data_IF_745890932100
#
_entry.id   IF_745890932100
#
_cell.length_a   1.000
_cell.length_b   1.000
_cell.length_c   1.000
_cell.angle_alpha   90.00
_cell.angle_beta   90.00
_cell.angle_gamma   90.00
#
_symmetry.space_group_name_H-M   'P 1'
#
loop_
_entity.id
_entity.type
_entity.pdbx_description
1 polymer ?
#
# COMPACT_ATOMS: atom_id res chain seq x y z
N UNK A 1 45.30 -41.36 5.84
CA UNK A 1 44.17 -41.40 6.40
C UNK A 1 43.33 -40.39 6.94
N UNK A 2 42.62 -40.15 5.34
CA UNK A 2 41.36 -39.22 5.39
C UNK A 2 39.58 -40.01 5.86
N UNK A 3 39.16 -39.36 7.18
CA UNK A 3 38.22 -39.72 7.88
C UNK A 3 36.75 -40.33 7.28
N UNK A 4 37.18 -41.50 7.11
CA UNK A 4 35.03 -42.07 6.16
C UNK A 4 34.30 -41.63 6.84
N UNK A 5 34.45 -40.92 7.87
CA UNK A 5 33.05 -40.42 9.07
C UNK A 5 32.06 -39.49 8.33
N UNK A 6 32.95 -38.37 7.65
CA UNK A 6 32.45 -37.47 7.62
C UNK A 6 31.35 -37.37 6.43
N UNK A 7 31.26 -38.70 5.39
CA UNK A 7 30.71 -38.59 4.51
C UNK A 7 28.90 -39.42 4.12
N UNK A 8 29.16 -40.06 5.48
CA UNK A 8 27.18 -40.37 6.16
C UNK A 8 26.53 -39.50 6.59
N UNK A 9 26.86 -37.96 6.83
CA UNK A 9 26.41 -37.09 7.81
C UNK A 9 25.43 -36.22 6.28
N UNK A 10 26.34 -36.76 4.96
CA UNK A 10 25.75 -35.22 3.66
C UNK A 10 24.15 -35.78 3.48
N UNK A 11 24.20 -37.29 3.31
CA UNK A 11 23.54 -38.15 2.29
C UNK A 11 21.91 -38.32 2.59
N UNK A 12 21.60 -37.88 3.94
CA UNK A 12 20.18 -38.26 4.31
C UNK A 12 19.03 -36.73 4.41
N UNK A 13 19.72 -35.73 3.34
CA UNK A 13 18.59 -34.30 3.47
C UNK A 13 18.22 -34.33 2.16
N UNK A 14 17.94 -35.15 1.09
CA UNK A 14 17.72 -35.06 -0.07
C UNK A 14 16.05 -35.59 -0.09
N UNK A 15 15.21 -36.45 0.86
CA UNK A 15 14.39 -37.34 0.32
C UNK A 15 12.79 -36.50 1.31
N UNK A 16 12.70 -35.58 0.80
CA UNK A 16 11.43 -34.43 1.74
C UNK A 16 11.06 -33.79 0.19
N UNK A 17 10.56 -34.41 -0.93
CA UNK A 17 9.94 -32.94 -2.19
C UNK A 17 9.16 -34.36 -3.00
N UNK A 18 8.69 -35.07 -2.37
CA UNK A 18 7.34 -35.42 -2.95
C UNK A 18 5.63 -35.53 -2.14
N UNK A 19 5.65 -34.25 -2.14
CA UNK A 19 4.12 -33.55 -2.23
C UNK A 19 3.10 -33.85 -2.90
N UNK A 20 2.40 -35.01 -2.52
CA UNK A 20 1.05 -35.18 -3.48
C UNK A 20 0.39 -33.84 -4.24
N UNK A 21 0.60 -33.80 -5.71
CA UNK A 21 -0.47 -32.50 -6.08
C UNK A 21 -1.83 -33.92 -6.39
N UNK A 22 -2.48 -33.61 -5.64
CA UNK A 22 -4.12 -33.94 -5.50
C UNK A 22 -5.33 -32.98 -4.91
N UNK A 23 -5.11 -31.92 -5.35
CA UNK A 23 -6.01 -31.10 -5.02
C UNK A 23 -7.15 -31.16 -6.10
N UNK A 24 -8.28 -31.50 -5.89
CA UNK A 24 -9.32 -31.95 -6.79
C UNK A 24 -10.26 -30.74 -7.57
N UNK A 25 -10.53 -31.64 -8.82
CA UNK A 25 -11.26 -30.58 -9.66
C UNK A 25 -12.71 -30.28 -9.29
N UNK A 26 -12.51 -30.18 -7.83
CA UNK A 26 -14.25 -29.86 -7.88
C UNK A 26 -14.41 -28.37 -6.88
N UNK A 27 -13.05 -27.46 -6.89
CA UNK A 27 -12.79 -26.47 -6.42
C UNK A 27 -13.06 -24.97 -7.80
N UNK A 28 -13.22 -25.38 -9.00
CA UNK A 28 -13.05 -24.25 -9.97
C UNK A 28 -13.97 -23.15 -9.61
N UNK A 29 -15.83 -23.70 -9.05
CA UNK A 29 -16.48 -22.55 -9.07
C UNK A 29 -15.89 -21.35 -8.14
N UNK A 30 -15.80 -21.49 -7.37
CA UNK A 30 -15.47 -20.67 -6.29
C UNK A 30 -13.85 -20.34 -6.31
N UNK A 31 -13.25 -20.95 -6.78
CA UNK A 31 -11.43 -20.40 -6.91
C UNK A 31 -11.41 -19.16 -8.52
N UNK A 32 -12.45 -19.67 -9.51
CA UNK A 32 -12.78 -18.53 -10.25
C UNK A 32 -12.31 -17.23 -10.37
N UNK A 33 -13.52 -16.79 -9.00
CA UNK A 33 -13.75 -15.42 -8.37
C UNK A 33 -12.63 -15.21 -7.51
N UNK A 34 -11.86 -15.99 -6.99
CA UNK A 34 -10.70 -15.72 -5.97
C UNK A 34 -9.70 -15.57 -7.23
N UNK A 35 -9.47 -16.06 -8.19
CA UNK A 35 -8.28 -15.66 -9.20
C UNK A 35 -8.27 -14.25 -9.83
N UNK A 36 -9.64 -14.21 -9.66
CA UNK A 36 -9.80 -12.98 -11.01
C UNK A 36 -9.62 -11.45 -10.28
N UNK A 37 -9.82 -11.53 -8.86
CA UNK A 37 -9.56 -10.88 -7.57
C UNK A 37 -8.24 -10.57 -7.60
N UNK A 38 -7.62 -11.48 -7.46
CA UNK A 38 -6.34 -11.79 -6.96
C UNK A 38 -5.20 -11.39 -8.33
N UNK A 39 -5.81 -11.20 -9.97
CA UNK A 39 -5.26 -11.34 -10.82
C UNK A 39 -5.33 -9.42 -10.81
N UNK A 40 -5.81 -8.27 -10.40
CA UNK A 40 -5.96 -7.66 -10.35
C UNK A 40 -5.46 -6.67 -9.54
N UNK A 41 -5.80 -6.78 -8.53
CA UNK A 41 -5.06 -6.84 -7.08
C UNK A 41 -3.20 -6.43 -7.40
N UNK A 42 -2.90 -7.63 -8.00
CA UNK A 42 -1.57 -8.53 -8.74
C UNK A 42 -1.31 -7.25 -9.66
N UNK A 43 -2.19 -6.99 -10.76
CA UNK A 43 -1.61 -5.83 -11.87
C UNK A 43 -1.84 -4.70 -11.32
N UNK A 44 -2.92 -3.91 -10.50
CA UNK A 44 -2.62 -2.45 -9.66
C UNK A 44 -1.43 -2.58 -9.16
N UNK A 45 -0.52 -3.35 -7.89
CA UNK A 45 -0.11 -3.64 -7.40
C UNK A 45 2.03 -3.38 -8.30
N UNK A 46 2.00 -3.96 -9.36
CA UNK A 46 2.60 -3.74 -10.27
C UNK A 46 2.64 -2.79 -11.11
N UNK A 47 1.56 -2.18 -11.19
CA UNK A 47 1.82 -0.70 -11.85
C UNK A 47 2.32 0.26 -10.98
N UNK A 48 1.56 -0.09 -10.10
CA UNK A 48 2.11 1.42 -8.79
C UNK A 48 3.48 1.47 -8.45
N UNK A 49 4.16 0.10 -8.67
CA UNK A 49 5.47 -0.31 -8.18
C UNK A 49 6.70 0.67 -9.24
N UNK A 50 5.83 0.32 -10.56
CA UNK A 50 6.70 0.68 -11.61
C UNK A 50 6.66 2.12 -11.78
N UNK A 51 5.01 3.06 -10.81
CA UNK A 51 5.27 4.22 -10.78
C UNK A 51 5.68 4.83 -10.09
N UNK A 52 6.14 4.20 -8.73
CA UNK A 52 7.18 4.45 -7.76
C UNK A 52 8.45 4.75 -8.33
N UNK A 53 8.73 3.92 -8.82
CA UNK A 53 10.24 3.58 -9.09
C UNK A 53 10.49 4.53 -10.48
N UNK A 54 9.68 4.78 -11.45
CA UNK A 54 10.01 5.15 -12.62
C UNK A 54 10.00 6.90 -12.24
N UNK A 55 8.98 7.38 -11.07
CA UNK A 55 9.23 9.29 -10.14
C UNK A 55 10.64 8.97 -9.00
N UNK A 56 11.06 7.86 -8.59
CA UNK A 56 12.24 7.86 -7.55
C UNK A 56 13.44 7.84 -8.47
N UNK A 57 13.37 7.11 -9.32
CA UNK A 57 14.24 7.49 -10.51
C UNK A 57 14.62 8.51 -11.00
N UNK A 58 13.73 9.11 -11.49
CA UNK A 58 13.83 10.66 -11.98
C UNK A 58 14.33 11.98 -11.03
N UNK A 59 13.66 11.65 -9.80
CA UNK A 59 13.79 12.26 -8.62
C UNK A 59 15.90 12.07 -8.47
N UNK A 60 16.26 10.64 -8.73
CA UNK A 60 18.06 10.10 -8.28
C UNK A 60 18.38 10.83 -9.56
N UNK A 61 17.72 11.04 -10.38
CA UNK A 61 18.49 11.30 -11.63
C UNK A 61 19.03 13.09 -11.48
N UNK A 62 18.07 13.59 -10.68
CA UNK A 62 18.27 15.00 -10.38
C UNK A 62 19.36 15.27 -9.28
N UNK A 63 20.58 16.17 -9.77
CA UNK A 63 21.51 16.43 -8.41
C UNK A 63 21.14 17.02 -7.16
N UNK A 64 20.17 17.86 -7.44
CA UNK A 64 20.27 18.85 -6.22
C UNK A 64 18.68 18.30 -5.41
N UNK A 65 17.99 17.70 -6.21
CA UNK A 65 17.16 16.79 -5.24
C UNK A 65 17.54 15.31 -4.83
N UNK A 66 18.49 14.41 -5.14
CA UNK A 66 18.97 13.75 -4.55
C UNK A 66 19.99 13.91 -3.48
N UNK A 67 20.06 14.81 -3.73
CA UNK A 67 21.51 15.16 -2.75
C UNK A 67 21.12 16.64 -1.00
N UNK A 68 20.21 17.33 -1.48
CA UNK A 68 19.30 18.12 -0.59
C UNK A 68 18.10 17.86 -0.30
N UNK A 69 16.92 17.06 -0.70
CA UNK A 69 15.98 16.94 -0.48
C UNK A 69 15.97 15.48 -0.03
N UNK A 70 14.86 15.20 1.19
CA UNK A 70 14.69 13.55 1.34
C UNK A 70 13.18 13.79 1.11
N UNK A 71 12.93 12.78 -0.53
CA UNK A 71 11.26 12.76 -1.03
C UNK A 71 11.02 11.29 -0.46
N UNK A 72 10.46 10.54 0.53
CA UNK A 72 9.73 9.60 -0.30
C UNK A 72 8.21 9.79 -0.84
N UNK A 73 8.32 8.42 -1.92
CA UNK A 73 7.44 8.22 -3.11
C UNK A 73 6.99 7.12 -2.53
N UNK A 74 5.30 7.19 -2.52
CA UNK A 74 4.47 5.82 -2.24
C UNK A 74 3.20 6.04 -3.55
N UNK A 75 3.19 5.05 -4.30
CA UNK A 75 2.15 4.45 -5.06
C UNK A 75 0.98 3.42 -4.78
N UNK A 76 -0.18 3.95 -4.35
CA UNK A 76 -1.88 3.40 -4.50
C UNK A 76 -2.47 3.59 -4.84
N UNK A 77 -3.09 2.69 -5.85
CA UNK A 77 -4.47 2.61 -7.06
C UNK A 77 -3.84 3.68 -7.78
N UNK A 78 -2.70 3.81 -8.16
CA UNK A 78 -2.46 5.15 -9.29
C UNK A 78 -2.36 6.81 -8.49
N UNK A 79 -3.02 6.81 -7.41
CA UNK A 79 -2.57 7.77 -6.16
C UNK A 79 -1.13 7.88 -5.49
N UNK A 80 -0.33 8.75 -6.16
CA UNK A 80 1.18 9.29 -5.79
C UNK A 80 1.09 10.18 -4.31
N UNK A 81 1.79 9.51 -3.62
CA UNK A 81 1.91 10.78 -2.66
C UNK A 81 3.75 10.99 -2.60
N UNK A 82 3.78 12.27 -2.45
CA UNK A 82 5.16 12.95 -2.31
C UNK A 82 5.48 13.29 -0.78
N UNK A 83 6.01 12.78 0.06
CA UNK A 83 5.86 13.12 1.64
C UNK A 83 7.53 13.26 1.62
N UNK A 84 7.88 14.34 2.77
CA UNK A 84 9.58 14.37 3.27
C UNK A 84 9.96 15.72 3.37
N UNK A 85 11.17 16.51 2.97
CA UNK A 85 11.35 17.16 3.28
C UNK A 85 12.13 17.96 1.51
N UNK A 86 11.84 19.14 1.44
CA UNK A 86 12.52 20.13 0.36
C UNK A 86 13.39 21.30 0.97
N UNK A 87 14.56 21.37 0.90
CA UNK A 87 14.38 22.81 1.11
C UNK A 87 14.68 24.35 0.96
N UNK A 88 13.77 23.73 -0.79
CA UNK A 88 13.47 25.47 -1.27
C UNK A 88 11.94 24.75 -1.74
N UNK A 89 10.71 25.79 -1.90
CA UNK A 89 10.53 26.32 -2.82
C UNK A 89 10.29 25.68 -3.97
N UNK A 90 11.45 25.59 -4.82
CA UNK A 90 11.72 25.51 -6.35
C UNK A 90 11.64 23.51 -6.32
N UNK A 91 12.57 23.40 -5.24
CA UNK A 91 12.78 22.15 -5.46
C UNK A 91 11.35 21.02 -5.07
N UNK A 92 11.05 21.75 -3.98
CA UNK A 92 9.01 20.73 -3.93
C UNK A 92 8.48 20.70 -5.17
N UNK A 93 8.46 22.63 -5.93
CA UNK A 93 8.09 22.25 -7.17
C UNK A 93 8.52 21.24 -8.40
N UNK A 94 9.69 21.38 -8.48
CA UNK A 94 10.83 20.01 -9.30
C UNK A 94 9.74 18.60 -9.16
N UNK A 95 10.10 18.32 -8.04
CA UNK A 95 9.53 16.65 -7.44
C UNK A 95 8.28 16.19 -7.78
N UNK A 96 6.72 17.51 -7.81
CA UNK A 96 6.36 17.20 -8.07
C UNK A 96 5.52 17.22 -9.45
N UNK A 97 6.96 17.85 -10.10
CA UNK A 97 6.66 18.12 -11.88
C UNK A 97 6.48 16.87 -12.80
N UNK A 98 8.26 16.24 -11.87
CA UNK A 98 8.76 14.92 -12.08
C UNK A 98 7.30 13.93 -12.03
N UNK A 99 6.89 13.82 -10.62
CA UNK A 99 5.79 13.16 -10.35
C UNK A 99 4.14 13.15 -11.53
N UNK A 100 4.26 14.29 -11.84
CA UNK A 100 3.33 14.52 -12.69
C UNK A 100 3.39 14.30 -14.47
N UNK A 101 4.86 14.03 -14.61
CA UNK A 101 5.41 13.72 -15.92
C UNK A 101 5.69 12.24 -15.58
N UNK A 102 5.17 11.57 -14.89
CA UNK A 102 5.54 9.81 -14.95
C UNK A 102 4.17 9.04 -15.41
N UNK A 103 4.16 8.79 -16.58
CA UNK A 103 2.61 7.82 -17.02
C UNK A 103 1.97 6.75 -16.20
N UNK A 104 0.73 7.17 -15.72
CA UNK A 104 -0.15 6.12 -14.84
C UNK A 104 -0.30 7.22 -13.62
N UNK A 105 0.85 8.02 -12.87
CA UNK A 105 0.23 8.73 -12.21
C UNK A 105 -1.16 9.59 -12.24
N UNK A 106 -2.05 9.11 -11.77
CA UNK A 106 -3.62 9.67 -11.55
C UNK A 106 -4.01 11.16 -11.01
N UNK A 107 -3.14 11.16 -9.75
CA UNK A 107 -3.20 11.73 -8.44
C UNK A 107 -2.48 12.32 -8.09
N UNK A 108 -1.81 13.74 -7.06
CA UNK A 108 -0.68 13.83 -6.66
C UNK A 108 -0.91 14.30 -5.80
N UNK A 109 -0.64 14.18 -4.36
CA UNK A 109 -1.10 14.36 -3.05
C UNK A 109 0.71 14.97 -2.12
N UNK A 110 0.75 16.08 -2.57
CA UNK A 110 2.00 17.03 -1.96
C UNK A 110 2.04 17.04 -0.61
N UNK A 111 2.65 16.64 0.28
CA UNK A 111 3.08 16.44 1.64
C UNK A 111 4.49 17.05 1.69
N UNK A 112 5.51 17.42 0.62
CA UNK A 112 6.69 17.83 1.14
C UNK A 112 7.00 19.43 1.88
N UNK A 113 7.11 18.90 3.03
CA UNK A 113 7.52 20.07 4.44
C UNK A 113 9.02 21.55 3.32
N UNK A 114 8.73 22.20 3.64
CA UNK A 114 10.04 23.41 3.55
C UNK A 114 11.05 23.69 4.58
N UNK A 115 11.91 22.39 4.68
CA UNK A 115 12.85 22.39 5.63
C UNK A 115 13.81 21.12 4.97
N UNK A 116 15.10 21.22 5.95
CA UNK A 116 16.00 20.66 6.30
C UNK A 116 15.89 19.18 6.27
N UNK A 117 16.36 18.40 5.16
CA UNK A 117 16.13 17.05 5.40
C UNK A 117 16.41 16.46 7.08
N UNK A 118 15.56 15.62 7.36
CA UNK A 118 15.32 14.91 8.74
C UNK A 118 16.49 13.96 9.80
N UNK A 119 16.48 13.41 10.31
CA UNK A 119 17.43 13.23 11.15
C UNK A 119 17.74 11.64 10.92
N UNK A 120 18.73 10.68 10.97
CA UNK A 120 18.17 9.31 11.11
C UNK A 120 17.37 8.68 11.94
N UNK A 121 17.78 9.36 13.58
CA UNK A 121 17.01 9.34 14.66
C UNK A 121 15.69 9.00 14.60
N UNK A 122 15.19 10.56 13.71
CA UNK A 122 13.76 10.85 13.20
C UNK A 122 13.40 9.47 12.51
N UNK A 123 13.91 8.84 11.64
CA UNK A 123 13.81 7.66 10.78
C UNK A 123 13.54 6.99 11.24
N UNK A 124 14.34 6.38 12.50
CA UNK A 124 13.74 5.24 13.05
C UNK A 124 13.14 5.16 14.07
N UNK A 125 12.57 6.73 14.74
CA UNK A 125 11.71 6.54 14.93
C UNK A 125 10.04 6.24 14.17
N UNK A 126 10.12 6.54 12.81
CA UNK A 126 9.20 6.26 11.87
C UNK A 126 8.84 5.14 11.71
N UNK A 127 10.02 4.70 11.07
CA UNK A 127 9.56 3.03 10.69
C UNK A 127 9.26 2.26 11.90
N UNK A 128 9.31 2.32 13.23
CA UNK A 128 9.35 2.24 14.59
C UNK A 128 7.62 1.99 14.16
N UNK A 129 6.83 3.92 14.09
CA UNK A 129 5.45 4.09 14.22
C UNK A 129 4.70 3.09 13.19
N UNK A 130 5.55 3.07 12.14
CA UNK A 130 4.54 2.40 10.77
C UNK A 130 4.43 0.76 10.85
N UNK A 131 5.90 0.02 12.10
CA UNK A 131 5.80 -1.29 12.23
C UNK A 131 4.71 -1.58 13.09
N UNK A 132 4.83 -0.30 14.27
CA UNK A 132 3.46 -0.62 15.22
C UNK A 132 2.00 -0.64 14.28
N UNK A 133 2.02 0.91 13.84
CA UNK A 133 0.60 0.70 13.05
C UNK A 133 0.11 -0.64 12.54
N UNK A 134 1.16 -1.11 11.06
CA UNK A 134 0.91 -2.35 10.84
C UNK A 134 0.58 -3.44 11.08
N UNK A 135 0.89 -3.58 12.69
CA UNK A 135 0.47 -4.72 13.63
C UNK A 135 -0.64 -4.41 14.63
N UNK A 136 -1.06 -3.43 14.38
CA UNK A 136 -2.22 -3.21 15.45
C UNK A 136 -3.49 -3.15 14.43
N UNK A 137 -3.10 -2.79 13.01
CA UNK A 137 -4.00 -3.19 11.84
C UNK A 137 -4.31 -4.20 11.46
N UNK A 138 -3.50 -6.04 12.21
CA UNK A 138 -3.59 -6.71 11.75
C UNK A 138 -4.26 -7.69 12.79
N UNK A 139 -4.10 -7.14 13.97
CA UNK A 139 -5.20 -7.38 14.83
C UNK A 139 -6.33 -7.17 15.03
N UNK A 140 -6.58 -6.17 14.00
CA UNK A 140 -8.70 -5.57 13.54
C UNK A 140 -9.30 -6.66 12.35
N UNK A 141 -9.89 -7.51 12.37
CA UNK A 141 -10.51 -8.13 11.54
C UNK A 141 -11.40 -7.31 10.30
N UNK A 142 -11.69 -6.15 10.50
CA UNK A 142 -11.85 -4.84 9.48
C UNK A 142 -10.77 -3.93 8.94
N UNK A 143 -9.61 -4.24 9.57
CA UNK A 143 -8.37 -3.34 8.82
C UNK A 143 -7.50 -4.63 8.54
N UNK A 144 -7.51 -4.93 7.17
CA UNK A 144 -6.31 -6.06 6.65
C UNK A 144 -5.45 -4.95 6.29
N UNK A 145 -4.18 -5.11 6.56
CA UNK A 145 -3.04 -4.73 6.43
C UNK A 145 -2.91 -4.40 4.77
N UNK A 146 -3.22 -5.25 4.21
CA UNK A 146 -2.95 -5.05 2.41
C UNK A 146 -3.84 -3.97 2.05
N UNK A 147 -5.27 -3.54 2.35
CA UNK A 147 -6.35 -2.33 2.39
C UNK A 147 -4.90 -1.52 2.52
N UNK A 148 -4.33 -1.35 2.88
CA UNK A 148 -3.93 0.20 3.17
C UNK A 148 -2.26 0.08 3.40
N UNK A 149 -2.09 1.20 2.31
CA UNK A 149 0.00 1.20 2.40
C UNK A 149 -0.15 2.61 3.26
N UNK A 150 1.05 2.32 4.81
CA UNK A 150 1.01 2.95 5.33
C UNK A 150 2.12 3.75 5.40
N UNK A 151 2.83 5.27 5.35
CA UNK A 151 3.83 6.16 5.23
C UNK A 151 3.90 6.97 6.45
N UNK A 152 5.02 6.87 7.50
CA UNK A 152 5.04 7.62 8.45
C UNK A 152 6.58 8.43 8.06
N UNK A 153 6.50 10.03 8.28
CA UNK A 153 7.60 10.95 8.32
C UNK A 153 7.69 11.83 8.94
N UNK A 154 8.30 12.30 10.05
CA UNK A 154 8.63 12.45 11.05
C UNK A 154 7.61 13.05 12.07
N UNK A 155 6.48 11.80 12.48
CA UNK A 155 5.12 11.69 13.16
C UNK A 155 4.71 11.86 12.25
N UNK A 156 4.06 12.36 11.17
CA UNK A 156 3.12 12.21 10.05
C UNK A 156 2.59 11.05 9.55
N UNK A 157 1.86 10.24 9.63
CA UNK A 157 1.15 9.50 9.07
C UNK A 157 0.45 9.77 7.84
N UNK A 158 0.66 8.83 6.92
CA UNK A 158 -0.11 9.38 5.74
C UNK A 158 -0.88 7.91 5.76
N UNK A 159 -2.41 7.58 5.61
CA UNK A 159 -2.43 6.21 5.36
C UNK A 159 -3.76 6.26 3.63
N UNK A 160 -2.91 5.39 3.08
CA UNK A 160 -3.18 5.33 1.53
C UNK A 160 -4.21 4.40 1.09
N UNK A 161 -5.92 4.22 1.05
CA UNK A 161 -6.41 3.19 0.71
C UNK A 161 -7.69 3.43 -0.02
N UNK A 162 -8.20 2.43 -1.07
CA UNK A 162 -9.57 2.11 -1.32
C UNK A 162 -10.43 1.62 -0.19
N UNK A 163 -10.87 2.37 0.55
CA UNK A 163 -12.07 1.85 1.59
C UNK A 163 -13.20 2.53 2.12
N UNK A 164 -14.34 1.64 2.77
CA UNK A 164 -15.48 2.50 3.35
C UNK A 164 -15.24 3.38 3.97
N UNK A 165 -15.69 4.35 4.20
CA UNK A 165 -15.77 5.42 5.49
C UNK A 165 -15.55 5.01 7.16
N UNK A 166 -16.30 3.90 7.49
CA UNK A 166 -15.91 3.26 8.26
C UNK A 166 -14.44 2.43 8.65
N UNK A 167 -14.20 2.07 7.84
CA UNK A 167 -12.74 1.34 7.92
C UNK A 167 -11.49 2.70 7.81
N UNK A 168 -11.85 3.57 6.98
CA UNK A 168 -10.92 4.92 7.11
C UNK A 168 -10.85 5.34 8.78
N UNK A 169 -12.16 5.38 9.12
CA UNK A 169 -12.63 6.02 10.56
C UNK A 169 -11.77 5.20 11.62
N UNK A 170 -11.59 3.88 11.33
CA UNK A 170 -11.07 2.91 12.67
C UNK A 170 -9.98 3.24 12.09
N UNK A 171 -9.53 3.47 10.76
CA UNK A 171 -7.52 2.67 10.60
C UNK A 171 -7.21 4.23 11.04
N UNK A 172 -7.93 5.62 11.13
CA UNK A 172 -6.84 6.88 11.63
C UNK A 172 -7.32 6.60 13.08
N UNK A 173 -8.18 6.35 13.52
CA UNK A 173 -7.95 6.01 14.83
C UNK A 173 -7.45 5.28 15.70
N UNK A 174 -6.41 3.97 15.05
CA UNK A 174 -5.60 3.24 15.26
C UNK A 174 -4.05 4.02 15.41
N UNK A 175 -4.43 4.12 13.94
CA UNK A 175 -2.95 5.33 13.66
C UNK A 175 -2.93 6.14 14.71
N UNK A 176 -3.97 7.77 14.82
CA UNK A 176 -3.71 8.22 15.82
C UNK A 176 -3.42 7.68 17.61
N UNK A 177 -3.66 6.35 18.11
CA UNK A 177 -3.45 6.53 19.13
C UNK A 177 -1.88 5.63 19.40
N UNK A 178 -1.28 5.51 18.17
CA UNK A 178 0.28 5.27 18.36
C UNK A 178 1.45 6.19 18.81
N UNK A 179 1.86 5.72 19.89
CA UNK A 179 3.03 6.86 20.42
C UNK A 179 3.65 7.30 19.52
N UNK A 180 4.27 9.04 19.20
CA UNK A 180 4.92 9.41 18.47
C UNK A 180 4.01 10.05 17.04
N UNK A 181 2.78 9.47 17.25
CA UNK A 181 2.25 10.00 16.08
C UNK A 181 1.50 11.72 16.01
N UNK A 182 2.42 12.34 15.47
CA UNK A 182 1.95 14.26 15.60
C UNK A 182 0.99 14.55 15.06
N UNK A 183 0.00 13.80 13.82
CA UNK A 183 -1.03 14.26 12.48
C UNK A 183 -0.91 12.64 12.10
N UNK A 184 -2.37 12.82 11.02
CA UNK A 184 -2.95 11.76 10.26
C UNK A 184 -3.60 12.06 9.22
N UNK A 185 -2.66 11.77 7.92
CA UNK A 185 -3.09 12.64 6.35
C UNK A 185 -3.79 11.21 5.85
N UNK A 186 -5.52 11.61 5.23
CA UNK A 186 -5.91 10.63 5.01
C UNK A 186 -5.85 10.56 3.11
N UNK A 187 -5.57 9.76 2.86
CA UNK A 187 -5.43 9.71 1.48
C UNK A 187 -6.31 8.41 0.55
N UNK A 188 -7.37 8.96 1.17
CA UNK A 188 -8.32 8.07 0.77
C UNK A 188 -9.53 7.70 -0.25
N UNK A 189 -9.71 6.74 -1.49
CA UNK A 189 -10.46 6.77 -2.35
C UNK A 189 -11.86 5.92 -1.18
N UNK A 190 -13.02 6.50 -1.34
CA UNK A 190 -14.26 5.94 -0.71
C UNK A 190 -14.68 5.27 -1.44
N UNK A 191 -15.06 3.41 -1.09
CA UNK A 191 -16.17 3.12 -1.94
C UNK A 191 -17.33 3.67 -1.97
N UNK A 192 -18.52 4.27 -2.34
CA UNK A 192 -19.66 4.29 -2.51
C UNK A 192 -20.13 2.89 -1.87
N UNK A 193 -21.01 2.87 -0.60
CA UNK A 193 -21.27 1.32 -0.88
C UNK A 193 -22.60 1.14 -2.08
N UNK A 194 -21.88 0.09 -2.54
CA UNK A 194 -23.40 0.12 -3.56
C UNK A 194 -24.63 0.08 -2.67
N UNK A 195 -25.65 0.91 -3.41
CA UNK A 195 -27.02 0.65 -3.08
C UNK A 195 -27.36 -0.65 -2.32
N UNK A 196 -27.51 -1.01 -1.29
CA UNK A 196 -28.54 -1.67 -0.83
C UNK A 196 -29.62 -1.91 -1.98
N UNK A 197 -30.61 -2.86 -2.27
CA UNK A 197 -31.48 -2.93 -3.05
C UNK A 197 -32.48 -2.44 -2.18
N UNK A 198 -32.58 -0.96 -2.71
CA UNK A 198 -33.71 -0.34 -2.55
C UNK A 198 -34.54 -1.19 -2.08
N UNK A 199 -35.35 -1.59 -1.29
CA UNK A 199 -36.55 -2.85 -1.53
C UNK A 199 -37.26 -1.95 -2.84
N UNK A 200 -37.26 -1.71 -4.22
CA UNK A 200 -38.27 -1.31 -4.87
C UNK A 200 -39.44 -1.66 -4.83
N UNK A 201 -40.17 -0.81 -4.38
CA UNK A 201 -41.62 -1.13 -4.23
C UNK A 201 -42.22 -1.85 -5.08
N UNK A 202 -42.69 -3.05 -4.94
CA UNK A 202 -43.38 -3.90 -6.02
C UNK A 202 -44.64 -3.23 -7.05
N UNK A 203 -44.48 -1.90 -7.58
CA UNK A 203 -45.26 -1.59 -8.26
C UNK A 203 -46.82 -2.38 -8.45
N UNK A 204 -47.72 -2.46 -8.25
CA UNK A 204 -48.32 -3.54 -9.14
C UNK A 204 -48.31 -3.51 -10.42
N UNK A 205 -47.77 -4.28 -11.25
CA UNK A 205 -48.17 -4.46 -12.65
C UNK A 205 -49.58 -4.04 -13.09
N UNK A 206 -50.19 -3.15 -13.70
CA UNK A 206 -51.24 -2.79 -14.05
C UNK A 206 -51.44 -3.45 -15.22
N UNK A 207 -52.20 -4.95 -14.09
CA UNK A 207 -53.32 -5.70 -15.36
C UNK A 207 -53.97 -5.00 -16.76
N UNK A 208 -53.22 -5.29 -17.77
CA UNK A 208 -54.22 -4.89 -19.30
C UNK A 208 -55.69 -5.29 -19.34
N UNK A 209 -55.93 -4.33 -19.02
CA UNK A 209 -57.52 -3.41 -19.27
C UNK A 209 -57.70 -4.32 -20.92
N UNK A 210 -58.69 -5.21 -20.63
CA UNK A 210 -58.93 -6.33 -22.39
C UNK A 210 -59.14 -5.20 -23.59
#
# INVERSE_FOLDING_TARGET
MFSWKKLIFVATISASLTGCVAVGAAAVGAAAAAVIYNRQNIKSSMDDESITYAIEKRINDDAELKTEARIIVATYHRMVLLAGQTPTSAMRSRAVTIAKSVPGSEQIYNELAIEAPSSTLTKTSDSWITAKIKTDFLSKADLKSEEFKVITDTGIVYLMGIVTRDQADQAVDVARHVTGVEKVVKIFKYREPYPEEETVPLTPSKKPTN
#
